data_IF_081574819478
#
_entry.id   IF_081574819478
#
_cell.length_a   1.000
_cell.length_b   1.000
_cell.length_c   1.000
_cell.angle_alpha   90.00
_cell.angle_beta   90.00
_cell.angle_gamma   90.00
#
_symmetry.space_group_name_H-M   'P 1'
#
loop_
_entity.id
_entity.type
_entity.pdbx_description
1 polymer ?
#
# COMPACT_ATOMS: atom_id res chain seq x y z
N UNK A 1 -6.51 22.79 9.77
CA UNK A 1 -7.25 22.46 8.57
C UNK A 1 -6.87 21.02 8.37
N UNK A 2 -6.71 19.69 8.68
CA UNK A 2 -8.39 19.38 9.23
C UNK A 2 -8.08 18.27 10.27
N UNK A 3 -8.87 18.31 11.49
CA UNK A 3 -8.44 17.47 12.85
C UNK A 3 -8.52 16.35 12.50
N UNK A 4 -8.49 15.13 11.64
CA UNK A 4 -9.05 13.97 11.22
C UNK A 4 -8.46 13.03 12.70
N UNK A 5 -9.14 12.19 13.48
CA UNK A 5 -8.68 11.50 14.52
C UNK A 5 -7.77 10.73 13.63
N UNK A 6 -6.44 10.97 13.98
CA UNK A 6 -5.27 9.90 13.96
C UNK A 6 -5.33 8.67 14.42
N UNK A 7 -6.56 7.70 14.30
CA UNK A 7 -6.66 6.51 14.57
C UNK A 7 -5.95 5.48 14.39
N UNK A 8 -5.52 4.57 14.92
CA UNK A 8 -4.92 3.38 14.53
C UNK A 8 -5.15 2.91 12.26
N UNK A 9 -6.65 3.09 12.41
CA UNK A 9 -6.81 3.10 11.04
C UNK A 9 -6.23 3.53 10.16
N UNK A 10 -6.95 4.90 10.38
CA UNK A 10 -6.19 6.34 9.43
C UNK A 10 -4.82 5.52 9.53
N UNK A 11 -3.65 5.64 10.24
CA UNK A 11 -2.16 5.60 10.46
C UNK A 11 -1.85 4.02 9.04
N UNK A 12 -2.88 3.11 9.47
CA UNK A 12 -2.29 2.16 8.94
C UNK A 12 -2.80 1.89 7.07
N UNK A 13 -3.57 2.73 6.76
CA UNK A 13 -4.40 3.56 5.87
C UNK A 13 -3.40 4.39 4.61
N UNK A 14 -2.65 5.47 5.68
CA UNK A 14 -1.74 6.24 4.98
C UNK A 14 -0.45 5.37 4.61
N UNK A 15 -0.27 4.29 5.88
CA UNK A 15 1.41 3.46 5.03
C UNK A 15 0.97 2.87 3.97
N UNK A 16 -0.22 1.87 4.09
CA UNK A 16 0.01 1.36 2.95
C UNK A 16 -0.33 2.13 1.62
N UNK A 17 -1.14 2.90 1.49
CA UNK A 17 -0.94 4.23 0.64
C UNK A 17 0.32 4.27 -0.07
N UNK A 18 1.25 5.13 1.20
CA UNK A 18 2.58 5.57 0.97
C UNK A 18 3.03 4.61 0.38
N UNK A 19 3.64 3.57 1.16
CA UNK A 19 4.22 1.99 0.39
C UNK A 19 3.70 1.95 -0.73
N UNK A 20 2.51 1.25 -1.18
CA UNK A 20 2.17 0.87 -2.44
C UNK A 20 2.51 2.12 -3.30
N UNK A 21 2.15 3.49 -3.48
CA UNK A 21 2.95 4.21 -4.29
C UNK A 21 4.03 4.73 -4.57
N UNK A 22 5.10 4.44 -3.73
CA UNK A 22 6.74 5.10 -3.34
C UNK A 22 7.42 3.40 -4.06
N UNK A 23 6.22 2.24 -3.86
CA UNK A 23 7.58 0.95 -4.09
C UNK A 23 8.05 0.61 -3.21
N UNK A 24 7.75 1.12 -1.60
CA UNK A 24 9.14 1.08 -0.57
C UNK A 24 8.72 -0.64 -0.20
N UNK A 25 9.57 -1.50 0.35
CA UNK A 25 9.98 -2.97 1.09
C UNK A 25 8.77 -2.04 2.69
N UNK A 26 8.60 -3.80 2.79
CA UNK A 26 7.31 -3.38 3.88
C UNK A 26 8.05 -2.97 5.44
N UNK A 27 9.16 -3.43 5.02
CA UNK A 27 10.38 -3.50 6.24
C UNK A 27 11.02 -2.41 6.80
N UNK A 28 10.48 -1.14 5.74
CA UNK A 28 10.80 0.35 6.17
C UNK A 28 9.90 0.66 7.53
N UNK A 29 8.87 -0.04 8.03
CA UNK A 29 8.20 0.67 9.33
C UNK A 29 9.11 -0.40 10.59
N UNK A 30 10.33 -1.05 9.92
CA UNK A 30 10.83 -1.48 11.25
C UNK A 30 12.74 -0.33 11.72
N UNK A 31 12.63 0.35 10.44
CA UNK A 31 13.77 0.87 10.25
C UNK A 31 13.73 2.35 11.57
N UNK A 32 14.54 2.59 12.13
CA UNK A 32 14.88 3.33 13.13
C UNK A 32 14.76 5.09 13.28
N UNK A 33 15.64 5.29 11.65
CA UNK A 33 15.35 6.78 11.26
C UNK A 33 13.90 6.76 10.65
N UNK A 34 13.28 5.76 10.38
CA UNK A 34 12.18 6.39 9.86
C UNK A 34 11.05 6.33 11.11
N UNK A 35 11.07 5.62 12.06
CA UNK A 35 10.22 5.44 13.14
C UNK A 35 10.29 6.71 14.09
N UNK A 36 11.39 7.27 13.88
CA UNK A 36 12.28 8.84 14.48
C UNK A 36 11.50 9.74 13.71
N UNK A 37 11.53 9.83 12.56
CA UNK A 37 10.42 10.64 11.64
C UNK A 37 9.50 11.10 11.86
N UNK A 38 8.57 9.64 11.91
CA UNK A 38 7.35 10.05 12.00
C UNK A 38 6.69 9.97 13.56
N UNK A 39 7.57 9.79 14.50
CA UNK A 39 7.32 10.21 15.67
C UNK A 39 7.56 11.59 16.00
N UNK A 40 8.35 12.67 15.39
CA UNK A 40 8.71 13.76 15.00
C UNK A 40 7.40 14.81 15.17
N UNK A 41 7.48 15.46 16.28
CA UNK A 41 6.10 15.94 16.30
C UNK A 41 4.96 15.26 16.46
N UNK A 42 5.14 14.29 16.42
CA UNK A 42 4.02 13.26 17.21
C UNK A 42 4.42 11.97 17.84
N UNK A 43 4.74 11.77 19.19
CA UNK A 43 5.39 10.92 19.67
C UNK A 43 4.29 9.46 19.74
N UNK A 44 3.07 9.59 19.59
CA UNK A 44 2.32 8.63 20.14
C UNK A 44 1.80 8.46 18.29
N UNK A 45 1.71 8.62 17.58
CA UNK A 45 1.79 8.07 16.19
C UNK A 45 1.51 6.98 15.98
N UNK A 46 0.73 6.04 15.85
CA UNK A 46 0.79 4.62 15.34
C UNK A 46 1.71 4.34 14.56
N UNK A 47 2.66 3.38 14.13
CA UNK A 47 3.49 2.85 13.17
C UNK A 47 2.89 1.43 13.19
N UNK A 48 2.24 0.92 12.14
CA UNK A 48 1.89 -0.53 11.68
C UNK A 48 3.02 -1.38 11.54
N UNK A 49 2.91 -2.94 12.18
CA UNK A 49 3.95 -3.62 11.44
C UNK A 49 3.99 -4.22 10.22
N UNK A 50 5.54 -4.66 9.68
CA UNK A 50 5.32 -4.78 8.43
C UNK A 50 4.36 -5.71 7.84
N UNK A 51 4.17 -6.90 8.94
CA UNK A 51 3.03 -7.93 8.45
C UNK A 51 1.58 -7.06 8.80
N UNK A 52 1.27 -6.15 8.79
CA UNK A 52 0.38 -5.53 9.29
C UNK A 52 -0.12 -4.19 7.66
N UNK A 53 1.07 -3.60 7.04
CA UNK A 53 1.53 -3.41 6.14
C UNK A 53 1.08 -4.47 5.21
N UNK A 54 1.50 -5.20 4.51
CA UNK A 54 1.44 -6.95 4.33
C UNK A 54 0.33 -6.64 3.74
N UNK A 55 -0.59 -7.52 4.74
CA UNK A 55 -1.72 -7.75 4.93
C UNK A 55 -3.26 -6.46 4.46
N UNK A 56 -2.76 -5.35 5.05
CA UNK A 56 -3.56 -4.90 4.46
C UNK A 56 -3.56 -3.89 2.89
N UNK A 57 -1.82 -4.30 2.12
CA UNK A 57 -2.25 -4.18 1.36
C UNK A 57 -2.31 -5.16 0.16
N UNK A 58 -2.48 -6.17 0.67
CA UNK A 58 -2.94 -7.50 0.06
C UNK A 58 -4.22 -7.25 -0.22
N UNK A 59 -5.63 -7.00 1.07
CA UNK A 59 -6.48 -6.55 1.18
C UNK A 59 -7.08 -5.31 0.08
N UNK A 60 -6.15 -4.08 0.10
CA UNK A 60 -6.44 -3.37 -1.13
C UNK A 60 -6.32 -3.99 -2.25
N UNK A 61 -5.43 -4.35 -2.63
CA UNK A 61 -4.90 -5.21 -3.99
C UNK A 61 -6.83 -6.27 -4.05
N UNK A 62 -7.07 -6.83 -3.48
CA UNK A 62 -8.68 -7.50 -3.64
C UNK A 62 -9.40 -6.61 -3.96
N UNK A 63 -9.77 -5.57 -3.19
CA UNK A 63 -10.80 -5.07 -3.44
C UNK A 63 -10.66 -3.97 -4.87
N UNK A 64 -9.75 -3.82 -4.90
CA UNK A 64 -9.13 -3.35 -6.62
C UNK A 64 -9.33 -3.80 -7.61
N UNK A 65 -8.73 -5.04 -7.65
CA UNK A 65 -8.91 -6.31 -8.35
C UNK A 65 -10.83 -6.42 -9.02
N UNK A 66 -11.26 -6.83 -7.55
CA UNK A 66 -12.71 -7.05 -8.27
C UNK A 66 -13.25 -5.71 -8.63
N UNK A 67 -12.72 -4.29 -8.07
CA UNK A 67 -13.42 -3.22 -8.62
C UNK A 67 -12.97 -2.98 -10.07
N UNK A 68 -11.96 -3.44 -10.72
CA UNK A 68 -11.53 -3.26 -12.18
C UNK A 68 -12.33 -4.71 -12.89
N UNK A 69 -12.21 -5.84 -12.53
CA UNK A 69 -12.98 -6.60 -13.05
C UNK A 69 -14.54 -6.26 -13.34
N UNK A 70 -15.17 -5.96 -12.26
CA UNK A 70 -16.36 -4.96 -12.69
C UNK A 70 -16.76 -3.78 -13.39
N UNK A 71 -15.96 -3.18 -13.57
CA UNK A 71 -15.45 -2.42 -14.98
C UNK A 71 -15.32 -2.95 -16.03
N UNK A 72 -14.15 -3.85 -16.20
CA UNK A 72 -13.96 -4.57 -17.65
C UNK A 72 -15.30 -5.55 -18.16
N UNK A 73 -15.91 -6.16 -17.07
CA UNK A 73 -17.29 -6.72 -17.57
C UNK A 73 -18.08 -6.05 -18.14
N UNK A 74 -17.93 -4.73 -17.67
CA UNK A 74 -18.87 -3.38 -18.05
C UNK A 74 -18.64 -2.85 -19.96
N UNK A 75 -17.10 -2.88 -19.84
CA UNK A 75 -16.38 -2.27 -21.16
C UNK A 75 -17.44 -3.27 -22.34
N UNK A 76 -17.60 -2.17 -23.41
CA UNK A 76 -18.61 -2.81 -24.76
C UNK A 76 -17.26 -3.19 -25.73
N UNK A 77 -16.16 -2.52 -25.42
CA UNK A 77 -15.24 -2.08 -26.57
C UNK A 77 -14.24 -3.32 -26.22
N UNK A 78 -13.56 -3.65 -27.65
CA UNK A 78 -11.90 -4.89 -27.86
C UNK A 78 -10.91 -3.98 -26.62
N UNK A 79 -10.72 -5.17 -26.22
CA UNK A 79 -9.22 -4.95 -25.27
C UNK A 79 -8.22 -5.34 -25.60
N UNK A 80 -7.03 -4.78 -25.59
CA UNK A 80 -6.07 -5.55 -26.13
C UNK A 80 -5.05 -5.14 -25.16
N UNK A 81 -4.42 -6.76 -24.93
CA UNK A 81 -3.19 -7.39 -23.78
C UNK A 81 -2.14 -7.47 -24.75
N UNK A 82 -1.18 -6.44 -23.85
CA UNK A 82 0.81 -6.37 -24.24
C UNK A 82 1.14 -7.44 -22.78
N UNK A 83 1.61 -8.26 -22.66
CA UNK A 83 2.47 -9.35 -22.72
C UNK A 83 3.61 -9.49 -21.98
N UNK A 84 4.57 -8.42 -21.15
CA UNK A 84 6.32 -8.67 -21.07
C UNK A 84 6.57 -9.93 -20.28
N UNK A 85 7.79 -10.47 -21.14
CA UNK A 85 8.09 -11.32 -20.51
C UNK A 85 9.81 -11.06 -20.44
N UNK A 86 10.64 -11.34 -19.68
CA UNK A 86 12.21 -12.14 -19.04
C UNK A 86 12.76 -13.02 -18.52
N UNK A 87 14.02 -13.07 -18.61
CA UNK A 87 14.25 -14.43 -17.41
C UNK A 87 15.15 -13.84 -16.80
N UNK A 88 14.71 -13.83 -15.66
CA UNK A 88 15.98 -12.88 -14.66
C UNK A 88 16.91 -14.31 -14.67
N UNK A 89 18.37 -14.23 -14.46
CA UNK A 89 19.53 -15.16 -14.05
C UNK A 89 19.16 -14.82 -12.09
N UNK A 90 18.11 -15.52 -11.80
CA UNK A 90 18.28 -15.82 -10.44
C UNK A 90 19.43 -17.28 -10.07
N UNK A 91 20.54 -16.84 -9.68
CA UNK A 91 21.51 -17.98 -9.57
C UNK A 91 21.13 -18.11 -8.25
#
# INVERSE_FOLDING_TARGET
FSLLTYGRASCSAEHVRWVSESLRPFSIAKERGYRRLMKSGRPNTFIPSPSTIARDVKLLFEKTRARIQRRFKKLAASVSLATDTWTSPNH
#
